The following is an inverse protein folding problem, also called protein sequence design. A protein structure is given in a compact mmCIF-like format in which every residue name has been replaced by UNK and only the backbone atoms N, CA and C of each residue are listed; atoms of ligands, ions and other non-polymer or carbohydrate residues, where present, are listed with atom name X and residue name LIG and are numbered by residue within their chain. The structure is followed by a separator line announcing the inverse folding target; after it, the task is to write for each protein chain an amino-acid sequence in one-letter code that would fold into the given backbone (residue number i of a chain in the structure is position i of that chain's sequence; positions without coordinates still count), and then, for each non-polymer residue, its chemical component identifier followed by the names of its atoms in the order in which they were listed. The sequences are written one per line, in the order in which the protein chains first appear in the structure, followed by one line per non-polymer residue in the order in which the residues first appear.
data_IF_221837223775
#
_entry.id   IF_221837223775
#
_cell.length_a   1.000
_cell.length_b   1.000
_cell.length_c   1.000
_cell.angle_alpha   90.00
_cell.angle_beta   90.00
_cell.angle_gamma   90.00
#
_symmetry.space_group_name_H-M   'P 1'
#
loop_
_entity.id
_entity.type
_entity.pdbx_description
1 polymer ?
#
# COMPACT_ATOMS: atom_id res chain seq x y z
N UNK A 1 6.11 -12.98 -44.45
CA UNK A 1 6.09 -13.91 -43.30
C UNK A 1 7.81 -13.49 -42.78
N UNK A 2 8.89 -13.63 -43.04
CA UNK A 2 10.15 -12.65 -42.52
C UNK A 2 10.16 -11.70 -41.31
N UNK A 3 8.91 -11.02 -42.13
CA UNK A 3 9.18 -9.62 -41.98
C UNK A 3 7.75 -9.45 -40.70
N UNK A 4 6.81 -10.19 -40.69
CA UNK A 4 6.00 -10.62 -39.86
C UNK A 4 6.61 -11.41 -38.40
N UNK A 5 7.62 -12.38 -38.38
CA UNK A 5 8.34 -12.78 -37.50
C UNK A 5 9.02 -11.79 -36.79
N UNK A 6 10.09 -11.15 -37.65
CA UNK A 6 10.88 -10.03 -37.29
C UNK A 6 9.72 -9.16 -36.35
N UNK A 7 8.71 -8.75 -36.64
CA UNK A 7 7.88 -8.08 -35.66
C UNK A 7 7.56 -8.29 -34.49
N UNK A 8 6.84 -9.53 -34.75
CA UNK A 8 6.60 -10.11 -33.30
C UNK A 8 7.79 -10.31 -32.17
N UNK A 9 8.93 -10.78 -32.62
CA UNK A 9 10.00 -10.85 -31.93
C UNK A 9 10.46 -9.28 -31.23
N UNK A 10 10.44 -8.50 -32.37
CA UNK A 10 10.87 -7.09 -32.07
C UNK A 10 9.89 -6.33 -31.03
N UNK A 11 9.01 -6.74 -31.33
CA UNK A 11 7.53 -6.44 -30.55
C UNK A 11 7.59 -6.69 -28.83
N UNK A 12 8.05 -8.67 -28.97
CA UNK A 12 7.73 -9.16 -27.75
C UNK A 12 9.24 -8.64 -27.31
N UNK A 13 10.45 -8.21 -27.51
CA UNK A 13 11.41 -7.85 -27.10
C UNK A 13 11.11 -6.54 -26.18
N UNK A 14 10.86 -5.32 -27.05
CA UNK A 14 10.56 -3.99 -27.16
C UNK A 14 9.19 -4.23 -25.55
N UNK A 15 8.01 -5.41 -25.29
CA UNK A 15 7.62 -5.18 -24.49
C UNK A 15 7.87 -5.85 -23.08
N UNK A 16 8.80 -6.89 -23.18
CA UNK A 16 9.61 -7.46 -22.24
C UNK A 16 10.43 -6.52 -21.92
N UNK A 17 11.34 -5.65 -22.57
CA UNK A 17 12.04 -4.29 -21.58
C UNK A 17 11.29 -3.64 -21.05
N UNK A 18 10.32 -3.14 -21.83
CA UNK A 18 9.45 -1.76 -20.72
C UNK A 18 8.29 -2.73 -19.58
N UNK A 19 7.82 -3.79 -19.54
CA UNK A 19 7.93 -4.74 -18.33
C UNK A 19 8.94 -4.76 -17.40
N UNK A 20 10.51 -5.29 -17.84
CA UNK A 20 11.35 -5.23 -17.05
C UNK A 20 11.67 -3.16 -16.05
N UNK A 21 11.56 -2.74 -17.07
CA UNK A 21 11.71 -1.44 -16.30
C UNK A 21 10.65 -1.29 -15.71
N UNK A 22 9.31 -1.32 -15.54
CA UNK A 22 8.14 -1.11 -14.70
C UNK A 22 8.47 -1.36 -13.48
N UNK A 23 8.80 -3.11 -14.07
CA UNK A 23 8.79 -3.91 -12.15
C UNK A 23 10.07 -3.54 -11.55
N UNK A 24 10.97 -3.10 -12.05
CA UNK A 24 12.20 -2.50 -11.29
C UNK A 24 11.95 -1.08 -10.55
N UNK A 25 11.15 0.05 -11.68
CA UNK A 25 10.91 0.98 -10.88
C UNK A 25 9.85 0.99 -10.07
N UNK A 26 8.87 -0.18 -9.90
CA UNK A 26 7.89 -0.60 -9.27
C UNK A 26 8.41 -0.90 -7.69
N UNK A 27 9.74 -1.89 -7.94
CA UNK A 27 10.51 -2.01 -6.87
C UNK A 27 11.62 -1.28 -5.95
N UNK A 28 11.94 -0.02 -6.46
CA UNK A 28 12.64 0.75 -5.84
C UNK A 28 11.65 2.01 -5.61
N UNK A 29 10.58 2.13 -6.34
CA UNK A 29 9.55 3.14 -5.67
C UNK A 29 9.27 3.28 -4.05
N UNK A 30 9.01 2.17 -3.27
CA UNK A 30 8.71 2.46 -2.38
C UNK A 30 10.17 2.83 -1.28
N UNK A 31 11.36 2.14 -1.76
CA UNK A 31 12.81 3.07 -1.28
C UNK A 31 13.02 4.55 -1.33
N UNK A 32 12.64 5.22 -2.34
CA UNK A 32 12.09 6.65 -3.25
C UNK A 32 11.34 7.18 -2.28
N UNK A 33 10.04 6.56 -2.24
CA UNK A 33 9.36 7.32 -1.33
C UNK A 33 9.45 7.45 0.49
N UNK A 34 10.38 6.24 0.63
CA UNK A 34 10.42 6.09 2.25
C UNK A 34 11.62 7.59 2.53
N UNK A 35 12.59 7.84 1.23
CA UNK A 35 13.87 8.19 0.89
C UNK A 35 13.02 10.04 1.28
N UNK A 36 11.77 9.93 0.59
CA UNK A 36 11.22 11.53 0.71
C UNK A 36 10.61 12.23 1.89
N UNK A 37 10.48 11.07 2.53
CA UNK A 37 9.75 11.26 4.40
C UNK A 37 8.13 10.44 4.10
N UNK A 38 8.12 10.68 2.30
CA UNK A 38 6.38 10.17 2.30
C UNK A 38 6.34 8.40 2.52
N UNK A 39 5.76 8.09 3.99
CA UNK A 39 5.69 7.02 4.42
C UNK A 39 4.19 6.35 3.56
N UNK A 40 4.69 5.23 2.65
CA UNK A 40 3.99 4.51 1.76
C UNK A 40 2.92 3.87 2.60
N UNK A 41 1.73 4.57 1.94
CA UNK A 41 0.22 3.60 2.38
C UNK A 41 0.62 2.24 2.33
N UNK A 42 -0.04 1.54 3.68
CA UNK A 42 0.19 0.47 4.30
C UNK A 42 -0.62 -0.66 3.05
N UNK A 43 0.02 -1.45 2.34
CA UNK A 43 -0.55 -1.76 1.11
C UNK A 43 -1.59 -2.76 1.62
N UNK A 44 -2.31 -2.53 1.70
CA UNK A 44 -3.90 -3.61 2.45
C UNK A 44 -3.30 -4.64 2.18
N UNK A 45 -3.16 -6.10 3.16
CA UNK A 45 -2.80 -7.19 2.91
C UNK A 45 -3.97 -7.77 1.87
N UNK A 46 -2.74 -8.47 0.66
CA UNK A 46 -3.47 -9.15 0.10
C UNK A 46 -3.78 -10.52 0.67
N UNK A 47 -5.01 -10.92 1.37
CA UNK A 47 -5.13 -12.06 1.28
C UNK A 47 -6.61 -12.13 1.74
N UNK A 48 -7.41 -13.39 1.28
CA UNK A 48 -8.74 -13.88 1.57
C UNK A 48 -9.50 -13.81 2.53
N UNK A 49 -10.17 -14.08 2.99
CA UNK A 49 -11.20 -14.06 4.58
C UNK A 49 -11.37 -12.86 5.03
N UNK A 50 -11.99 -12.73 4.97
CA UNK A 50 -13.56 -12.07 5.70
C UNK A 50 -13.52 -12.85 7.10
N UNK A 51 -12.86 -12.75 7.66
CA UNK A 51 -12.54 -13.35 9.44
C UNK A 51 -13.30 -12.33 9.93
N UNK A 52 -14.14 -11.91 9.83
CA UNK A 52 -15.68 -11.29 11.05
C UNK A 52 -14.72 -11.04 12.19
N UNK A 53 -13.88 -10.40 12.04
CA UNK A 53 -13.37 -9.98 13.46
C UNK A 53 -13.96 -9.07 13.89
N UNK A 54 -15.08 -9.17 14.97
CA UNK A 54 -16.06 -8.73 15.81
C UNK A 54 -15.35 -7.93 16.96
N UNK A 55 -15.15 -7.04 17.36
CA UNK A 55 -14.33 -6.12 18.12
C UNK A 55 -15.96 -6.14 18.69
N UNK A 56 -16.19 -7.19 19.96
CA UNK A 56 -17.00 -6.90 20.67
C UNK A 56 -16.53 -5.61 21.96
N UNK A 57 -16.73 -4.42 21.38
CA UNK A 57 -16.95 -3.60 22.58
C UNK A 57 -18.02 -3.39 23.75
N UNK A 58 -17.83 -4.59 24.38
CA UNK A 58 -17.81 -4.20 25.72
C UNK A 58 -18.48 -3.21 26.44
N UNK A 59 -19.72 -2.41 26.24
CA UNK A 59 -19.85 -1.53 27.33
C UNK A 59 -19.38 -1.66 28.65
N UNK A 60 -18.69 -1.28 29.05
CA UNK A 60 -18.17 -1.41 30.64
C UNK A 60 -18.83 -0.07 31.30
N UNK A 61 -19.80 -0.74 31.50
CA UNK A 61 -20.93 0.16 32.35
C UNK A 61 -20.00 0.00 33.53
N UNK A 62 -19.85 1.65 34.39
CA UNK A 62 -19.32 2.05 35.96
C UNK A 62 -17.93 2.61 35.95
N UNK A 63 -17.44 3.76 35.25
CA UNK A 63 -16.88 4.33 35.53
C UNK A 63 -17.35 6.37 35.69
N UNK A 64 -17.32 6.82 36.82
CA UNK A 64 -17.87 8.64 36.95
C UNK A 64 -17.01 9.39 36.45
N UNK A 65 -17.08 9.92 35.98
CA UNK A 65 -16.29 11.57 36.01
C UNK A 65 -15.38 11.93 36.78
N UNK A 66 -14.69 12.49 35.96
CA UNK A 66 -14.34 14.28 36.32
C UNK A 66 -12.64 14.28 36.58
N UNK A 67 -12.44 15.84 35.82
CA UNK A 67 -11.02 17.10 36.15
C UNK A 67 -9.72 16.11 35.38
N UNK A 68 -9.89 16.65 34.34
CA UNK A 68 -8.57 17.04 33.79
C UNK A 68 -7.75 18.30 32.58
N UNK A 69 -9.32 18.89 32.64
CA UNK A 69 -9.68 19.74 30.99
C UNK A 69 -9.66 21.31 31.67
N UNK A 70 -8.93 21.64 32.58
CA UNK A 70 -8.79 23.04 33.41
C UNK A 70 -7.95 23.37 33.82
N UNK A 71 -6.39 23.00 33.18
CA UNK A 71 -5.10 23.69 33.38
C UNK A 71 -4.31 24.15 32.41
N UNK A 72 -5.30 25.07 31.22
CA UNK A 72 -4.77 25.72 29.74
C UNK A 72 -5.40 26.79 30.06
N UNK A 73 -5.98 28.02 31.04
CA UNK A 73 -5.93 29.29 31.02
C UNK A 73 -6.56 29.71 32.56
N UNK A 74 -5.36 29.86 32.61
CA UNK A 74 -4.55 30.61 34.20
C UNK A 74 -3.54 31.15 34.13
#
# INVERSE_FOLDING_TARGET
MLQLLSFALFSGVFAISIAAIAATVRSEMPYILRALGILPSPTPPLRPVAERRFRVIRPLQGQPVSARAFRAAA
#
